data_IF_621984976844
#
_entry.id   IF_621984976844
#
_cell.length_a   1.000
_cell.length_b   1.000
_cell.length_c   1.000
_cell.angle_alpha   90.00
_cell.angle_beta   90.00
_cell.angle_gamma   90.00
#
_symmetry.space_group_name_H-M   'P 1'
#
loop_
_entity.id
_entity.type
_entity.pdbx_description
1 polymer ?
#
# COMPACT_ATOMS: atom_id res chain seq x y z
N UNK A 1 -15.87 -20.78 4.72
CA UNK A 1 -15.05 -21.06 5.14
C UNK A 1 -13.67 -20.04 4.75
N UNK A 2 -13.60 -18.93 4.11
CA UNK A 2 -11.70 -18.17 3.87
C UNK A 2 -12.61 -17.21 5.45
N UNK A 3 -13.58 -16.78 5.46
CA UNK A 3 -14.27 -15.33 6.42
C UNK A 3 -13.74 -15.91 7.86
N UNK A 4 -13.99 -17.14 7.94
CA UNK A 4 -13.69 -18.05 9.06
C UNK A 4 -12.55 -18.12 9.26
N UNK A 5 -11.47 -18.60 8.55
CA UNK A 5 -9.83 -18.71 8.67
C UNK A 5 -9.59 -17.37 9.15
N UNK A 6 -9.85 -15.98 8.35
CA UNK A 6 -9.95 -14.62 8.49
C UNK A 6 -9.87 -14.25 10.50
N UNK A 7 -11.12 -15.11 10.66
CA UNK A 7 -11.79 -15.01 11.90
C UNK A 7 -10.41 -15.56 13.34
N UNK A 8 -10.13 -16.46 12.96
CA UNK A 8 -9.17 -17.24 13.58
C UNK A 8 -7.83 -16.62 13.83
N UNK A 9 -7.65 -16.55 12.22
CA UNK A 9 -6.06 -15.88 12.34
C UNK A 9 -5.83 -14.49 12.91
N UNK A 10 -7.19 -13.86 12.67
CA UNK A 10 -7.24 -12.58 13.67
C UNK A 10 -7.57 -12.70 14.86
N UNK A 11 -7.85 -13.97 15.42
CA UNK A 11 -7.80 -13.87 17.33
C UNK A 11 -6.56 -14.35 17.74
N UNK A 12 -5.62 -15.18 16.73
CA UNK A 12 -4.42 -15.50 17.17
C UNK A 12 -3.28 -14.14 17.16
N UNK A 13 -3.43 -13.24 16.07
CA UNK A 13 -3.16 -12.38 15.26
C UNK A 13 -2.74 -10.92 16.71
N UNK A 14 -4.65 -10.68 17.44
CA UNK A 14 -4.88 -9.82 17.95
C UNK A 14 -4.83 -10.29 19.92
N UNK A 15 -4.26 -11.39 19.66
CA UNK A 15 -4.06 -11.58 20.88
C UNK A 15 -2.92 -11.17 21.87
N UNK A 16 -2.74 -11.12 23.01
CA UNK A 16 -1.84 -10.37 23.74
C UNK A 16 -0.99 -11.11 24.12
N UNK A 17 0.92 -10.70 24.42
CA UNK A 17 2.19 -11.61 24.91
C UNK A 17 2.11 -12.00 25.99
N UNK A 18 2.26 -12.83 26.29
CA UNK A 18 1.99 -12.89 27.92
C UNK A 18 3.78 -12.11 27.92
N UNK A 19 3.59 -10.78 28.80
CA UNK A 19 4.50 -10.18 29.74
C UNK A 19 5.35 -10.24 30.48
N UNK A 20 6.41 -10.52 31.31
CA UNK A 20 7.39 -10.95 32.15
C UNK A 20 7.28 -12.49 32.88
N UNK A 21 7.35 -12.95 33.90
CA UNK A 21 7.23 -13.99 33.72
C UNK A 21 5.93 -14.32 34.26
N UNK A 22 5.10 -15.85 33.15
CA UNK A 22 4.18 -16.84 33.26
C UNK A 22 3.72 -17.27 34.50
N UNK A 23 2.63 -17.11 34.51
CA UNK A 23 1.54 -17.58 35.47
C UNK A 23 1.16 -19.07 35.10
N UNK A 24 0.61 -20.24 35.97
CA UNK A 24 -0.01 -21.19 35.43
C UNK A 24 -1.48 -20.86 34.54
N UNK A 25 -1.80 -19.67 35.23
CA UNK A 25 -3.39 -19.09 34.80
C UNK A 25 -2.95 -18.50 32.92
N UNK A 26 -1.91 -17.98 32.98
CA UNK A 26 -1.69 -17.22 31.76
C UNK A 26 -1.40 -18.20 30.33
N UNK A 27 -0.91 -19.42 30.95
CA UNK A 27 -0.19 -20.66 30.15
C UNK A 27 -1.67 -21.55 29.83
N UNK A 28 -2.53 -21.63 30.79
CA UNK A 28 -3.61 -22.46 30.15
C UNK A 28 -4.42 -21.36 29.47
N UNK A 29 -4.93 -20.19 29.79
CA UNK A 29 -5.32 -18.94 28.81
C UNK A 29 -4.89 -18.91 27.67
N UNK A 30 -3.92 -18.95 27.18
CA UNK A 30 -3.35 -19.37 25.77
C UNK A 30 -3.27 -20.73 25.47
N UNK A 31 -3.16 -21.69 26.08
CA UNK A 31 -3.50 -22.66 25.23
C UNK A 31 -5.14 -23.02 24.84
N UNK A 32 -5.90 -22.54 25.92
CA UNK A 32 -7.58 -22.25 26.23
C UNK A 32 -8.02 -21.33 24.15
N UNK A 33 -7.05 -20.49 24.39
CA UNK A 33 -7.99 -19.37 23.11
C UNK A 33 -6.68 -20.02 22.15
N UNK A 34 -5.46 -19.51 22.31
CA UNK A 34 -4.42 -19.75 20.79
C UNK A 34 -4.61 -21.08 20.55
N UNK A 35 -4.60 -21.85 21.35
CA UNK A 35 -4.28 -24.13 21.03
C UNK A 35 -5.58 -24.38 19.96
N UNK A 36 -7.01 -23.68 21.00
CA UNK A 36 -8.26 -24.26 20.35
C UNK A 36 -8.39 -23.73 19.17
N UNK A 37 -8.00 -22.41 18.69
CA UNK A 37 -8.29 -21.27 17.63
C UNK A 37 -7.14 -22.31 16.72
N UNK A 38 -6.10 -22.63 16.78
CA UNK A 38 -5.40 -23.04 15.59
C UNK A 38 -6.01 -24.57 15.43
N UNK A 39 -6.59 -25.24 16.38
CA UNK A 39 -6.82 -26.65 15.97
C UNK A 39 -8.13 -26.16 15.01
N UNK A 40 -9.05 -25.42 15.58
CA UNK A 40 -10.23 -24.91 14.69
C UNK A 40 -9.87 -24.60 13.37
N UNK A 41 -8.44 -23.70 13.05
CA UNK A 41 -8.49 -23.49 11.77
C UNK A 41 -7.42 -24.87 11.16
N UNK A 42 -7.43 -25.60 11.49
CA UNK A 42 -6.72 -26.84 11.16
C UNK A 42 -7.45 -27.58 10.43
N UNK A 43 -9.11 -27.71 11.09
CA UNK A 43 -10.24 -27.97 10.83
C UNK A 43 -10.59 -27.40 9.73
N UNK A 44 -10.60 -26.23 9.02
CA UNK A 44 -11.17 -26.42 7.75
C UNK A 44 -10.23 -26.49 7.00
N UNK A 45 -9.50 -27.27 7.05
CA UNK A 45 -8.63 -27.82 5.58
C UNK A 45 -8.41 -26.94 4.31
N UNK A 46 -8.02 -25.94 4.50
CA UNK A 46 -7.49 -25.10 3.96
C UNK A 46 -6.27 -25.38 2.57
N UNK A 47 -6.68 -25.42 1.42
CA UNK A 47 -5.77 -25.72 0.61
C UNK A 47 -4.43 -24.77 0.61
N UNK A 48 -3.26 -25.64 0.81
CA UNK A 48 -2.27 -24.09 0.77
C UNK A 48 -2.39 -23.57 2.17
N UNK A 49 -2.30 -23.59 3.12
CA UNK A 49 -2.68 -23.58 4.45
C UNK A 49 -1.46 -22.22 4.65
N UNK A 50 -0.41 -21.90 4.47
CA UNK A 50 0.48 -21.14 4.39
C UNK A 50 0.88 -20.18 3.09
N UNK A 51 -0.54 -20.27 1.98
CA UNK A 51 -0.22 -19.05 1.19
C UNK A 51 -1.63 -18.37 1.70
N UNK A 52 -2.60 -18.81 2.56
CA UNK A 52 -3.69 -18.62 3.11
C UNK A 52 -2.91 -17.43 3.87
N UNK A 53 -2.08 -18.25 4.91
CA UNK A 53 -1.60 -17.06 5.73
C UNK A 53 -0.54 -15.57 5.71
N UNK A 54 0.08 -16.26 4.53
CA UNK A 54 0.55 -14.78 3.83
C UNK A 54 -0.35 -13.76 2.74
N UNK A 55 -1.54 -14.54 2.19
CA UNK A 55 -2.35 -13.45 1.92
C UNK A 55 -3.29 -12.67 2.66
N UNK A 56 -3.16 -13.05 4.36
CA UNK A 56 -4.41 -12.85 4.96
C UNK A 56 -2.96 -11.90 5.89
N UNK A 57 -2.28 -12.03 6.37
CA UNK A 57 -0.62 -11.16 7.05
C UNK A 57 -0.44 -9.80 6.00
N UNK A 58 -0.82 -10.27 4.15
CA UNK A 58 -0.12 -9.07 3.44
C UNK A 58 -1.54 -8.08 3.26
N UNK A 59 -2.84 -8.70 2.97
CA UNK A 59 -4.23 -8.27 2.96
C UNK A 59 -3.97 -6.94 4.33
N UNK A 60 -3.68 -7.66 5.43
CA UNK A 60 -3.92 -6.66 6.58
C UNK A 60 -3.04 -5.41 6.60
N UNK A 61 -2.39 -5.63 6.08
CA UNK A 61 -1.76 -4.05 5.94
C UNK A 61 -2.06 -3.49 4.60
N UNK A 62 -3.32 -3.04 3.94
CA UNK A 62 -3.78 -2.61 2.85
C UNK A 62 -5.12 -1.94 4.00
N UNK A 63 -5.74 -0.73 2.93
CA UNK A 63 -6.62 0.06 3.56
C UNK A 63 -7.94 -0.35 2.96
N UNK A 64 -8.74 0.54 4.07
CA UNK A 64 -10.31 -0.55 3.52
C UNK A 64 -10.70 -0.81 2.15
N UNK A 65 -10.79 0.53 1.27
CA UNK A 65 -11.17 0.50 -0.19
C UNK A 65 -10.02 -0.32 -1.15
N UNK A 66 -8.82 -0.27 -0.52
CA UNK A 66 -7.85 -1.23 -1.13
C UNK A 66 -8.52 -2.67 -1.25
N UNK A 67 -8.51 -2.97 0.04
CA UNK A 67 -9.23 -4.79 0.47
C UNK A 67 -10.32 -4.61 -0.39
N UNK A 68 -11.69 -4.07 -0.40
CA UNK A 68 -12.76 -4.13 -0.42
C UNK A 68 -12.88 -3.88 -2.23
N UNK A 69 -11.78 -3.45 -3.37
CA UNK A 69 -12.11 -3.70 -4.25
C UNK A 69 -11.33 -4.66 -4.71
N UNK A 70 -10.27 -5.59 -3.98
CA UNK A 70 -9.67 -6.52 -4.61
C UNK A 70 -10.54 -7.79 -3.75
N UNK A 71 -11.21 -7.74 -3.62
CA UNK A 71 -12.84 -8.61 -3.29
C UNK A 71 -13.32 -8.72 -3.66
N UNK A 72 -13.98 -7.53 -4.66
CA UNK A 72 -14.98 -7.05 -5.52
C UNK A 72 -14.07 -7.67 -7.41
N UNK A 73 -12.89 -7.77 -7.29
CA UNK A 73 -11.75 -8.62 -8.59
C UNK A 73 -11.41 -9.75 -8.13
N UNK A 74 -11.61 -10.55 -6.72
CA UNK A 74 -11.80 -11.92 -7.04
C UNK A 74 -12.45 -12.83 -6.27
N UNK A 75 -13.63 -12.26 -6.90
CA UNK A 75 -15.32 -12.87 -6.16
C UNK A 75 -15.04 -14.40 -6.50
N UNK A 76 -14.71 -14.79 -8.02
CA UNK A 76 -14.30 -16.16 -8.28
C UNK A 76 -13.37 -17.13 -7.66
N UNK A 77 -12.24 -16.38 -6.61
CA UNK A 77 -11.22 -17.27 -6.10
C UNK A 77 -12.15 -17.46 -4.90
N UNK A 78 -12.06 -18.91 -3.95
CA UNK A 78 -11.77 -19.08 -2.82
C UNK A 78 -11.17 -18.58 -1.99
N UNK A 79 -9.55 -18.90 -2.26
CA UNK A 79 -8.71 -19.25 -1.57
C UNK A 79 -7.24 -18.49 -2.27
N UNK A 80 -7.36 -16.73 -2.43
CA UNK A 80 -6.50 -16.24 -3.12
C UNK A 80 -5.23 -16.42 -2.46
N UNK A 81 -3.94 -16.05 -3.38
CA UNK A 81 -2.38 -16.25 -2.89
C UNK A 81 -1.75 -14.69 -2.59
N UNK A 82 -0.61 -14.98 -2.02
CA UNK A 82 -0.39 -13.56 -1.78
C UNK A 82 0.52 -12.88 -3.27
N UNK A 83 0.75 -13.96 -3.73
CA UNK A 83 1.00 -13.47 -5.30
C UNK A 83 -0.12 -13.00 -6.25
N UNK A 84 -1.42 -13.18 -5.94
CA UNK A 84 -2.54 -13.16 -6.62
C UNK A 84 -3.12 -11.37 -5.65
N UNK A 85 -2.29 -11.05 -4.72
CA UNK A 85 -2.55 -9.84 -3.85
C UNK A 85 -1.51 -8.49 -4.47
N UNK A 86 -0.25 -9.67 -4.49
CA UNK A 86 0.93 -8.49 -5.08
C UNK A 86 0.11 -7.95 -6.65
N UNK A 87 -0.17 -9.19 -7.23
CA UNK A 87 -0.22 -8.51 -8.68
C UNK A 87 -1.29 -7.15 -8.67
N UNK A 88 -2.16 -7.66 -8.16
CA UNK A 88 -3.41 -6.79 -7.48
C UNK A 88 -3.07 -5.32 -7.14
N UNK A 89 -2.34 -5.19 -6.35
CA UNK A 89 -1.77 -4.11 -5.80
C UNK A 89 -1.15 -3.29 -6.91
N UNK A 90 0.16 -4.05 -7.70
CA UNK A 90 0.74 -3.74 -8.47
C UNK A 90 0.04 -2.91 -9.45
N UNK A 91 -0.85 -3.48 -9.88
CA UNK A 91 -2.18 -2.91 -11.05
C UNK A 91 -2.62 -1.89 -10.82
N UNK A 92 -3.25 -1.71 -9.29
CA UNK A 92 -3.97 -0.63 -9.17
C UNK A 92 -3.04 0.73 -8.51
N UNK A 93 -1.83 0.45 -8.08
CA UNK A 93 -0.57 1.23 -8.10
C UNK A 93 -0.31 1.95 -9.64
N UNK A 94 -0.51 1.27 -10.55
CA UNK A 94 -0.33 1.69 -12.15
C UNK A 94 -1.32 2.53 -12.45
N UNK A 95 -2.81 1.92 -12.34
CA UNK A 95 -3.82 2.79 -12.32
C UNK A 95 -4.11 3.99 -11.93
N UNK A 96 -3.66 3.74 -10.32
CA UNK A 96 -4.14 5.44 -9.51
C UNK A 96 -2.18 6.45 -10.55
N UNK A 97 -1.45 5.86 -10.67
CA UNK A 97 -0.57 6.90 -11.60
C UNK A 97 -0.64 7.30 -13.08
N UNK A 98 -1.83 6.12 -13.58
CA UNK A 98 -2.51 7.09 -14.72
C UNK A 98 -3.52 7.52 -14.93
N UNK A 99 -4.36 7.14 -13.73
CA UNK A 99 -5.63 8.13 -13.75
C UNK A 99 -5.72 9.84 -13.05
N UNK A 100 -4.22 9.95 -12.66
CA UNK A 100 -3.79 11.43 -12.41
C UNK A 100 -4.32 12.18 -13.24
N UNK A 101 -5.02 13.51 -12.60
CA UNK A 101 -5.19 14.12 -14.45
C UNK A 101 -3.49 14.47 -14.89
N UNK A 102 -3.15 14.49 -15.68
CA UNK A 102 -2.08 15.43 -16.11
C UNK A 102 -2.29 16.63 -15.65
N UNK A 103 -2.09 17.52 -14.65
CA UNK A 103 -2.60 18.92 -14.80
C UNK A 103 -1.77 19.95 -16.47
N UNK A 104 -2.10 19.40 -17.57
CA UNK A 104 -1.94 20.22 -18.41
C UNK A 104 -2.58 21.59 -17.99
N UNK A 105 -1.38 22.28 -17.80
CA UNK A 105 -1.64 23.89 -17.63
C UNK A 105 -2.26 24.36 -18.76
N UNK A 106 -3.64 23.99 -18.69
CA UNK A 106 -4.54 25.07 -19.31
C UNK A 106 -4.21 26.39 -18.71
N UNK A 107 -3.27 27.31 -19.17
CA UNK A 107 -3.24 28.13 -18.70
C UNK A 107 -4.91 29.42 -19.27
N UNK A 108 -5.71 29.09 -18.06
CA UNK A 108 -7.19 30.18 -18.58
C UNK A 108 -6.74 31.44 -18.61
N UNK A 109 -7.14 31.70 -20.15
CA UNK A 109 -6.96 32.81 -20.79
C UNK A 109 -8.04 33.75 -20.36
N UNK A 110 -8.07 34.17 -19.19
CA UNK A 110 -9.04 35.70 -18.06
C UNK A 110 -9.04 36.24 -20.31
N UNK A 111 -10.41 36.31 -20.42
CA UNK A 111 -11.07 36.89 -21.42
C UNK A 111 -10.80 39.09 -20.64
N UNK A 112 -9.65 39.63 -21.35
CA UNK A 112 -9.68 40.95 -20.94
C UNK A 112 -11.25 41.58 -20.96
N UNK A 113 -11.71 42.14 -19.52
CA UNK A 113 -13.05 43.33 -20.19
C UNK A 113 -12.20 44.47 -20.72
N UNK A 114 -13.14 45.11 -21.48
CA UNK A 114 -12.45 46.49 -22.83
C UNK A 114 -12.40 47.70 -21.29
N UNK A 115 -11.26 47.87 -21.50
CA UNK A 115 -10.47 49.25 -21.08
C UNK A 115 -9.37 49.59 -21.62
N UNK A 116 -9.58 50.57 -22.40
CA UNK A 116 -8.28 51.62 -23.23
C UNK A 116 -7.14 51.62 -22.92
N UNK A 117 -5.89 52.26 -22.70
CA UNK A 117 -5.62 53.00 -23.31
C UNK A 117 -3.68 52.50 -23.54
N UNK A 118 -3.15 53.21 -24.44
CA UNK A 118 -1.78 53.16 -25.24
C UNK A 118 -0.52 53.09 -24.17
N UNK A 119 0.46 52.13 -23.74
CA UNK A 119 2.06 52.15 -24.31
C UNK A 119 2.78 51.99 -23.84
N UNK A 120 3.28 51.02 -24.85
CA UNK A 120 4.80 50.24 -24.76
C UNK A 120 5.99 51.08 -24.20
N UNK A 121 6.76 50.72 -23.59
CA UNK A 121 7.74 50.24 -24.19
C UNK A 121 9.03 48.95 -22.78
N UNK A 122 9.68 48.06 -24.12
CA UNK A 122 10.72 47.12 -23.19
C UNK A 122 11.29 45.96 -22.02
N UNK A 123 11.64 45.08 -22.37
CA UNK A 123 11.47 43.76 -22.13
C UNK A 123 12.72 43.90 -20.52
N UNK A 124 12.39 43.48 -19.82
CA UNK A 124 13.50 43.37 -18.75
C UNK A 124 13.51 41.86 -18.10
N UNK A 125 14.43 41.55 -18.23
CA UNK A 125 15.01 39.92 -18.01
C UNK A 125 14.70 40.07 -16.88
N UNK A 126 13.57 38.80 -16.37
CA UNK A 126 13.31 38.52 -14.59
C UNK A 126 14.28 36.53 -15.03
N UNK A 127 15.13 36.86 -14.24
CA UNK A 127 15.66 35.69 -13.45
C UNK A 127 15.27 34.21 -13.28
N UNK A 128 15.67 33.48 -14.04
CA UNK A 128 15.57 31.93 -13.90
C UNK A 128 16.04 31.67 -12.02
N UNK A 129 15.37 31.34 -10.90
CA UNK A 129 15.71 30.78 -9.83
C UNK A 129 15.58 29.81 -9.62
N UNK A 130 16.00 28.22 -10.00
CA UNK A 130 16.47 27.08 -10.14
C UNK A 130 15.65 26.82 -8.37
N UNK A 131 15.02 25.98 -8.45
CA UNK A 131 14.59 25.99 -6.79
C UNK A 131 15.50 23.88 -7.13
N UNK A 132 16.57 23.89 -6.84
CA UNK A 132 17.59 22.87 -6.34
C UNK A 132 17.02 22.15 -5.07
N UNK A 133 16.10 21.19 -5.49
CA UNK A 133 15.50 20.51 -4.49
C UNK A 133 17.09 19.07 -4.10
N UNK A 134 17.77 19.60 -3.39
CA UNK A 134 18.65 18.30 -3.38
C UNK A 134 18.02 17.08 -2.69
N UNK A 135 17.93 16.09 -3.69
CA UNK A 135 17.94 14.34 -3.88
C UNK A 135 19.22 14.49 -2.82
N UNK A 136 19.31 13.58 -1.97
CA UNK A 136 20.17 12.52 -1.30
C UNK A 136 20.92 11.96 -2.28
N UNK A 137 22.01 11.55 -2.09
CA UNK A 137 22.69 10.69 -2.66
C UNK A 137 22.77 9.36 -2.62
N UNK A 138 22.10 8.48 -3.50
CA UNK A 138 21.88 7.06 -3.62
C UNK A 138 23.12 6.61 -3.00
N UNK A 139 22.80 5.44 -1.80
CA UNK A 139 23.67 4.84 -0.81
C UNK A 139 24.39 3.94 -1.67
N UNK A 140 23.83 3.17 -3.16
CA UNK A 140 24.79 2.06 -3.78
C UNK A 140 25.66 2.94 -4.25
N UNK A 141 25.70 4.13 -5.24
CA UNK A 141 26.88 4.51 -6.33
C UNK A 141 26.80 5.89 -5.87
N UNK A 142 26.49 6.66 -4.49
CA UNK A 142 26.78 7.93 -4.33
C UNK A 142 26.44 8.90 -5.44
N UNK A 143 25.40 8.76 -6.34
CA UNK A 143 24.94 9.41 -7.46
C UNK A 143 23.36 9.83 -7.02
N UNK A 144 23.27 10.90 -7.45
CA UNK A 144 21.98 11.88 -6.60
C UNK A 144 20.99 11.14 -7.82
N UNK A 145 20.23 10.06 -7.78
CA UNK A 145 18.85 9.40 -8.09
C UNK A 145 17.88 8.72 -7.35
N UNK A 146 17.17 8.45 -7.48
CA UNK A 146 15.74 7.64 -6.75
C UNK A 146 16.64 6.21 -6.69
N UNK A 147 16.60 5.36 -5.88
CA UNK A 147 17.38 3.94 -5.87
C UNK A 147 16.56 3.09 -6.82
N UNK A 148 15.33 3.11 -7.21
CA UNK A 148 14.95 2.16 -8.10
C UNK A 148 15.26 2.47 -9.60
N UNK A 149 16.02 2.95 -9.99
CA UNK A 149 16.83 3.62 -11.05
C UNK A 149 18.13 3.88 -11.11
N UNK A 150 18.29 2.77 -9.77
CA UNK A 150 19.96 2.68 -10.00
C UNK A 150 20.38 1.00 -10.63
N UNK A 151 21.12 1.85 -11.57
CA UNK A 151 21.92 0.40 -12.63
C UNK A 151 22.64 -0.93 -11.96
N UNK A 152 22.73 -0.39 -10.59
CA UNK A 152 23.35 -1.37 -10.08
C UNK A 152 22.80 -2.08 -9.19
N UNK A 153 21.49 -1.74 -8.63
CA UNK A 153 20.77 -2.44 -8.17
C UNK A 153 19.57 -3.97 -8.61
N UNK A 154 19.75 -4.64 -10.28
CA UNK A 154 19.72 -5.53 -11.05
C UNK A 154 20.55 -6.45 -10.27
#
# INVERSE_FOLDING_TARGET
DRRLGSTYLDQILNHKPIHGKASFNDLQEFISLVGDTVAALKLLKIPNESEFILFHLGSRCLDSTTRESFEMAHTNVKFPTFEDLSKYVRSRMLALHLSQPTSSTSSAISSPKVGNYTKIPTPQKASKTSLITQIPPCPVSKMHHHILSCKQYD
#
